data_IF_225049713774
#
_entry.id   IF_225049713774
#
_cell.length_a   1.000
_cell.length_b   1.000
_cell.length_c   1.000
_cell.angle_alpha   90.00
_cell.angle_beta   90.00
_cell.angle_gamma   90.00
#
_symmetry.space_group_name_H-M   'P 1'
#
loop_
_entity.id
_entity.type
_entity.pdbx_description
1 polymer ?
#
# COMPACT_ATOMS: atom_id res chain seq x y z
N UNK A 1 -11.41 25.88 -1.34
CA UNK A 1 -10.53 25.27 -0.07
C UNK A 1 -9.25 26.37 -1.11
N UNK A 2 -9.46 27.99 0.10
CA UNK A 2 -8.23 28.51 -0.31
C UNK A 2 -6.35 27.79 -0.41
N UNK A 3 -5.89 28.13 -1.27
CA UNK A 3 -4.36 27.31 -1.39
C UNK A 3 -3.48 27.19 -0.49
N UNK A 4 -3.47 28.05 0.81
CA UNK A 4 -2.92 28.00 1.72
C UNK A 4 -3.08 27.29 2.99
N UNK A 5 -4.34 27.74 3.21
CA UNK A 5 -5.01 26.81 4.15
C UNK A 5 -5.31 25.01 3.67
N UNK A 6 -4.99 25.15 2.20
CA UNK A 6 -5.29 23.18 2.06
C UNK A 6 -3.79 23.07 2.23
N UNK A 7 -2.06 23.69 2.01
CA UNK A 7 -1.23 23.21 2.41
C UNK A 7 -1.13 22.92 4.02
N UNK A 8 -1.38 23.47 4.29
CA UNK A 8 -1.52 23.76 6.07
C UNK A 8 -2.30 22.48 6.21
N UNK A 9 -3.64 22.33 5.66
CA UNK A 9 -4.30 20.84 6.62
C UNK A 9 -3.37 19.95 5.33
N UNK A 10 -2.99 19.82 4.90
CA UNK A 10 -2.27 18.82 4.16
C UNK A 10 -1.08 18.08 5.34
N UNK A 11 0.13 19.61 5.69
CA UNK A 11 0.85 19.24 6.42
C UNK A 11 0.71 18.57 7.27
N UNK A 12 -0.21 19.69 8.30
CA UNK A 12 -1.18 18.58 9.70
C UNK A 12 -1.49 17.14 9.63
N UNK A 13 -2.34 16.80 8.43
CA UNK A 13 -2.80 15.50 8.07
C UNK A 13 -1.48 14.45 8.42
N UNK A 14 -0.76 14.81 7.33
CA UNK A 14 0.58 14.02 7.36
C UNK A 14 1.47 13.86 8.71
N UNK A 15 1.67 14.91 9.56
CA UNK A 15 1.88 14.87 10.82
C UNK A 15 1.34 13.94 11.55
N UNK A 16 -0.34 14.23 11.80
CA UNK A 16 -0.61 13.11 12.13
C UNK A 16 -0.45 11.84 11.90
N UNK A 17 -0.48 11.82 10.83
CA UNK A 17 -0.49 9.91 10.48
C UNK A 17 1.07 9.58 10.93
N UNK A 18 2.29 10.31 10.89
CA UNK A 18 3.47 9.87 11.33
C UNK A 18 3.57 10.36 13.02
N UNK A 19 2.88 10.58 13.79
CA UNK A 19 2.63 10.67 15.04
C UNK A 19 1.96 9.24 15.40
N UNK A 20 1.35 8.61 14.72
CA UNK A 20 0.51 7.10 14.82
C UNK A 20 1.90 6.03 15.16
N UNK A 21 1.80 5.87 16.56
CA UNK A 21 3.43 4.80 16.87
C UNK A 21 3.54 3.27 16.27
N UNK A 22 2.25 2.30 16.24
CA UNK A 22 2.10 1.17 16.07
C UNK A 22 1.10 1.10 15.10
N UNK A 23 0.89 -0.27 14.61
CA UNK A 23 0.14 -0.70 13.68
C UNK A 23 -1.46 -1.00 14.39
N UNK A 24 -1.77 -1.06 15.29
CA UNK A 24 -2.81 -1.09 16.01
C UNK A 24 -3.49 0.43 15.94
N UNK A 25 -2.59 1.42 16.21
CA UNK A 25 -3.21 2.71 16.03
C UNK A 25 -3.38 3.12 14.45
N UNK A 26 -2.82 2.74 13.52
CA UNK A 26 -3.17 3.22 11.92
C UNK A 26 -4.11 2.53 11.81
N UNK A 27 -4.74 1.19 12.33
CA UNK A 27 -5.18 -0.09 11.60
C UNK A 27 -6.24 0.50 12.46
N UNK A 28 -6.53 1.21 13.64
CA UNK A 28 -7.99 1.98 13.85
C UNK A 28 -8.18 2.88 13.30
N UNK A 29 -7.28 4.19 12.93
CA UNK A 29 -7.76 5.18 11.90
C UNK A 29 -7.76 5.00 10.70
N UNK A 30 -7.45 3.62 9.93
CA UNK A 30 -7.83 3.63 8.73
C UNK A 30 -9.27 2.99 8.94
N UNK A 31 -9.81 1.85 9.71
CA UNK A 31 -11.59 1.59 9.73
C UNK A 31 -12.24 2.43 10.31
N UNK A 32 -11.63 3.94 11.15
CA UNK A 32 -12.65 4.91 11.80
C UNK A 32 -12.65 5.92 11.06
N UNK A 33 -11.47 6.17 10.07
CA UNK A 33 -11.73 7.50 9.34
C UNK A 33 -12.02 7.04 7.34
N UNK A 34 -12.07 6.24 6.87
CA UNK A 34 -12.41 5.53 5.46
C UNK A 34 -13.60 4.67 5.73
N UNK A 35 -14.42 5.06 4.73
CA UNK A 35 -15.09 3.62 4.06
C UNK A 35 -14.70 2.94 3.76
N UNK A 36 -15.45 1.40 3.74
CA UNK A 36 -14.56 0.37 2.91
C UNK A 36 -14.71 0.49 1.66
N UNK A 37 -15.00 1.44 0.73
CA UNK A 37 -14.54 1.28 -0.12
C UNK A 37 -13.64 2.36 -0.61
N UNK A 38 -13.44 3.11 0.14
CA UNK A 38 -12.22 3.74 0.38
C UNK A 38 -10.82 3.49 0.56
N UNK A 39 -11.18 2.27 1.88
CA UNK A 39 -9.87 1.37 1.78
C UNK A 39 -9.89 0.40 0.47
N UNK A 40 -11.11 -0.42 0.41
CA UNK A 40 -10.45 -1.48 -0.61
C UNK A 40 -9.93 -0.41 -1.98
N UNK A 41 -10.13 0.88 -2.44
CA UNK A 41 -9.71 1.49 -3.43
C UNK A 41 -8.35 1.91 -3.29
N UNK A 42 -7.81 1.98 -2.05
CA UNK A 42 -6.34 1.94 -1.76
C UNK A 42 -5.49 0.87 -1.75
N UNK A 43 -6.40 -0.53 -0.96
CA UNK A 43 -5.38 -1.46 -0.74
C UNK A 43 -5.31 -1.82 -2.42
N UNK A 44 -6.40 -1.79 -3.29
CA UNK A 44 -6.43 -2.36 -4.90
C UNK A 44 -5.22 -1.68 -5.31
N UNK A 45 -5.17 -0.22 -5.86
CA UNK A 45 -4.25 0.46 -6.15
C UNK A 45 -2.44 -0.01 -5.54
N UNK A 46 -2.19 0.18 -4.20
CA UNK A 46 -1.08 -0.42 -3.88
C UNK A 46 -0.30 -2.02 -4.51
N UNK A 47 -1.57 -2.95 -4.16
CA UNK A 47 -1.62 -3.87 -4.37
C UNK A 47 -1.36 -4.32 -6.26
N UNK A 48 -2.07 -3.23 -6.93
CA UNK A 48 -1.72 -3.75 -8.14
C UNK A 48 0.01 -3.16 -8.86
N UNK A 49 0.25 -1.74 -8.48
CA UNK A 49 1.75 -1.30 -8.12
C UNK A 49 2.38 -1.83 -7.56
N UNK A 50 1.94 -2.79 -7.26
CA UNK A 50 3.14 -4.28 -6.56
C UNK A 50 3.59 -5.06 -7.60
N UNK A 51 2.00 -5.80 -8.02
CA UNK A 51 1.95 -6.98 -8.70
C UNK A 51 2.35 -6.74 -10.02
N UNK A 52 2.13 -5.11 -10.53
CA UNK A 52 3.04 -5.04 -11.96
C UNK A 52 4.21 -4.86 -11.59
N UNK A 53 5.17 -4.21 -10.24
CA UNK A 53 6.36 -4.33 -10.48
C UNK A 53 6.65 -5.32 -10.36
N UNK A 54 6.32 -6.79 -10.31
CA UNK A 54 6.75 -8.16 -9.43
C UNK A 54 6.19 -8.54 -11.19
N UNK A 55 5.96 -8.39 -12.11
CA UNK A 55 6.33 -8.42 -13.66
C UNK A 55 4.92 -9.86 -14.03
N UNK A 56 3.94 -9.38 -12.81
CA UNK A 56 2.56 -10.33 -13.23
C UNK A 56 2.00 -9.68 -14.50
N UNK A 57 1.21 -10.76 -15.36
CA UNK A 57 0.70 -10.35 -16.08
C UNK A 57 -0.64 -9.25 -15.98
N UNK A 58 -1.57 -8.72 -16.95
CA UNK A 58 -2.61 -8.05 -16.42
C UNK A 58 -3.65 -8.64 -16.67
N UNK A 59 -3.59 -9.73 -17.59
CA UNK A 59 -5.16 -10.78 -17.00
C UNK A 59 -4.75 -11.70 -15.75
N UNK A 60 -3.92 -11.97 -15.18
CA UNK A 60 -3.74 -12.22 -13.53
C UNK A 60 -4.40 -11.14 -12.63
N UNK A 61 -3.95 -10.24 -12.94
CA UNK A 61 -3.87 -8.60 -11.98
C UNK A 61 -5.40 -8.09 -11.74
N UNK A 62 -6.00 -8.34 -13.52
CA UNK A 62 -7.69 -7.61 -13.48
C UNK A 62 -8.23 -8.55 -12.55
N UNK A 63 -8.11 -10.15 -12.87
CA UNK A 63 -9.28 -11.43 -12.42
C UNK A 63 -8.98 -11.23 -11.17
N UNK A 64 -7.32 -11.40 -10.47
CA UNK A 64 -7.54 -11.86 -8.67
C UNK A 64 -7.51 -10.18 -7.84
N UNK A 65 -7.27 -9.06 -8.36
CA UNK A 65 -7.97 -7.54 -7.59
C UNK A 65 -9.04 -7.12 -8.10
N UNK A 66 -9.65 -7.90 -9.44
CA UNK A 66 -10.72 -7.04 -9.61
C UNK A 66 -10.32 -5.36 -10.68
N UNK A 67 -9.18 -5.29 -10.94
CA UNK A 67 -8.21 -3.92 -11.02
C UNK A 67 -8.94 -3.79 -12.94
N UNK A 68 -9.67 -2.83 -12.98
CA UNK A 68 -9.89 -2.52 -14.44
C UNK A 68 -8.42 -1.50 -15.26
N UNK A 69 -9.24 -1.69 -16.72
CA UNK A 69 -7.38 -1.29 -17.75
C UNK A 69 -6.87 0.01 -17.21
N UNK A 70 -8.10 0.32 -16.76
CA UNK A 70 -7.33 2.18 -16.55
C UNK A 70 -7.10 2.37 -15.30
N UNK A 71 -7.11 1.73 -14.20
CA UNK A 71 -6.53 1.19 -13.07
C UNK A 71 -5.05 0.61 -13.01
N UNK A 72 -4.62 -0.31 -13.62
CA UNK A 72 -3.32 -0.37 -14.31
C UNK A 72 -2.63 0.17 -15.22
N UNK A 73 -3.18 0.92 -15.96
CA UNK A 73 -2.64 2.41 -17.10
C UNK A 73 -1.99 2.91 -15.62
N UNK A 74 -2.79 3.58 -14.65
CA UNK A 74 -2.68 4.91 -13.58
C UNK A 74 -1.43 3.60 -12.70
N UNK A 75 -1.58 2.42 -12.41
CA UNK A 75 -0.61 2.11 -11.33
C UNK A 75 1.09 1.91 -12.40
N UNK A 76 1.12 1.25 -13.54
CA UNK A 76 1.91 1.74 -14.37
C UNK A 76 3.11 2.73 -14.01
N UNK A 77 1.94 4.06 -14.55
CA UNK A 77 2.75 5.80 -14.74
C UNK A 77 2.84 5.69 -12.82
N UNK A 78 2.08 5.23 -11.54
CA UNK A 78 2.76 5.64 -10.33
C UNK A 78 3.90 4.30 -9.69
N UNK A 79 4.51 3.98 -10.68
CA UNK A 79 5.86 2.95 -10.31
C UNK A 79 6.90 3.81 -10.42
N UNK A 80 6.63 4.85 -11.54
CA UNK A 80 8.21 5.81 -11.34
C UNK A 80 8.13 6.78 -9.89
N UNK A 81 7.10 7.01 -9.28
CA UNK A 81 6.80 8.13 -8.11
C UNK A 81 7.99 7.72 -6.62
N UNK A 82 8.44 8.69 -6.23
CA UNK A 82 9.42 8.24 -5.13
C UNK A 82 8.40 7.42 -4.02
N UNK A 83 7.49 8.02 -3.49
CA UNK A 83 6.39 7.53 -2.53
C UNK A 83 6.14 5.96 -3.07
N UNK A 84 5.66 6.01 -4.22
CA UNK A 84 5.11 4.38 -4.40
C UNK A 84 6.47 3.89 -4.33
N UNK A 85 7.65 3.54 -4.98
CA UNK A 85 8.87 3.40 -5.00
C UNK A 85 9.33 2.76 -3.66
N UNK A 86 9.25 3.84 -2.61
CA UNK A 86 9.19 3.43 -1.57
C UNK A 86 8.45 2.24 -0.86
N UNK A 87 6.85 2.47 -0.99
CA UNK A 87 6.12 1.84 -0.09
C UNK A 87 6.40 0.34 -0.50
N UNK A 88 6.73 -0.07 -2.32
CA UNK A 88 6.98 -1.48 -2.68
C UNK A 88 7.86 -2.13 -2.11
N UNK A 89 9.06 -1.27 -1.84
CA UNK A 89 10.36 -1.80 -1.34
C UNK A 89 10.37 -1.71 0.71
N UNK A 90 9.26 -1.38 0.73
CA UNK A 90 8.81 -1.68 2.24
C UNK A 90 8.01 -2.99 2.33
N UNK A 91 7.13 -3.17 1.52
CA UNK A 91 6.17 -4.40 1.21
C UNK A 91 7.36 -5.72 0.88
N UNK A 92 8.07 -5.46 -0.05
CA UNK A 92 9.20 -6.34 -0.99
C UNK A 92 9.82 -6.81 0.99
N UNK A 93 10.56 -6.03 1.81
CA UNK A 93 10.60 -6.52 2.60
C UNK A 93 10.21 -6.79 3.76
N UNK A 94 8.92 -6.73 4.09
CA UNK A 94 7.92 -7.31 4.51
C UNK A 94 8.25 -9.02 4.57
N UNK A 95 7.37 -8.85 3.44
CA UNK A 95 7.43 -10.36 2.81
C UNK A 95 8.84 -11.16 2.78
N UNK A 96 9.56 -10.78 2.63
CA UNK A 96 11.48 -11.36 3.04
C UNK A 96 11.75 -11.38 4.37
N UNK A 97 11.31 -10.97 5.42
CA UNK A 97 11.37 -11.05 6.77
C UNK A 97 10.05 -12.37 6.54
N UNK A 98 8.84 -12.17 6.53
CA UNK A 98 8.03 -13.11 6.97
C UNK A 98 8.00 -14.41 6.33
N UNK A 99 9.00 -14.63 4.72
CA UNK A 99 9.47 -15.83 4.20
C UNK A 99 10.37 -16.83 5.18
N UNK A 100 11.47 -15.54 5.72
CA UNK A 100 13.02 -16.31 6.56
C UNK A 100 12.21 -16.36 7.89
N UNK A 101 10.85 -15.48 8.51
CA UNK A 101 10.37 -17.00 9.84
C UNK A 101 9.67 -17.57 10.06
N UNK A 102 9.12 -18.01 8.34
CA UNK A 102 8.38 -19.28 8.16
C UNK A 102 9.19 -19.82 8.03
N UNK A 103 10.68 -19.91 6.91
CA UNK A 103 11.72 -21.14 7.15
C UNK A 103 12.80 -21.45 8.33
N UNK A 104 12.91 -20.13 8.81
CA UNK A 104 13.08 -20.81 10.61
C UNK A 104 12.22 -21.16 11.89
N UNK A 105 10.76 -21.41 11.52
CA UNK A 105 10.16 -21.77 12.13
C UNK A 105 9.79 -23.36 11.98
N UNK A 106 9.88 -23.71 10.13
CA UNK A 106 10.51 -24.81 9.86
C UNK A 106 11.09 -25.92 10.29
N UNK A 107 12.53 -24.91 10.78
CA UNK A 107 13.96 -25.98 10.98
C UNK A 107 13.58 -25.80 12.32
N UNK A 108 13.23 -25.29 13.13
CA UNK A 108 12.92 -25.52 14.55
C UNK A 108 12.18 -26.02 15.33
N UNK A 109 10.92 -26.77 14.48
CA UNK A 109 10.00 -27.76 14.33
C UNK A 109 10.73 -29.29 14.09
N UNK A 110 11.90 -29.54 13.36
CA UNK A 110 12.49 -30.58 12.59
C UNK A 110 13.71 -30.80 14.30
#
# INVERSE_FOLDING_TARGET
>A
MNPSLKKQLLKTFIQMLADLENKKEIESFMVDFFDEQEIEKYIKRIATSYWLKKGRDEENIKRNLMATSEEITEARKSLSKAGIKLAIKKMEAEEWANVWAEKIKGIAKK
#
